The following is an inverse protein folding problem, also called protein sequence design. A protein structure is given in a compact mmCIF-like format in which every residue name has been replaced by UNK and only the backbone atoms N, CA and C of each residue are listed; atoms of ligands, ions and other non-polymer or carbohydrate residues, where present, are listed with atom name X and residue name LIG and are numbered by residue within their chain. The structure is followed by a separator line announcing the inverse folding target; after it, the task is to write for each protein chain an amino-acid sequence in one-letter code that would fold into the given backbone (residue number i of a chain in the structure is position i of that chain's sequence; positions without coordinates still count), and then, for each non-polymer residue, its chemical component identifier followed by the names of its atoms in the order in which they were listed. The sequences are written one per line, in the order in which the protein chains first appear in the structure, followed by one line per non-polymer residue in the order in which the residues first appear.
data_IF_143686508529
#
_entry.id   IF_143686508529
#
_cell.length_a   1.000
_cell.length_b   1.000
_cell.length_c   1.000
_cell.angle_alpha   90.00
_cell.angle_beta   90.00
_cell.angle_gamma   90.00
#
_symmetry.space_group_name_H-M   'P 1'
#
loop_
_entity.id
_entity.type
_entity.pdbx_description
1 polymer ?
#
# COMPACT_ATOMS: atom_id res chain seq x y z
N UNK A 1 -30.61 -8.69 -10.69
CA UNK A 1 -30.29 -7.88 -11.53
C UNK A 1 -29.38 -8.40 -12.51
N UNK A 2 -28.84 -7.91 -13.71
CA UNK A 2 -28.01 -8.91 -14.94
C UNK A 2 -26.86 -7.99 -14.03
N UNK A 3 -25.77 -9.45 -14.40
CA UNK A 3 -24.66 -8.71 -14.38
C UNK A 3 -24.04 -7.31 -14.63
N UNK A 4 -24.38 -7.02 -15.89
CA UNK A 4 -24.35 -5.26 -17.05
C UNK A 4 -25.04 -4.46 -15.75
N UNK A 5 -26.45 -4.31 -15.35
CA UNK A 5 -26.82 -3.80 -14.20
C UNK A 5 -25.86 -2.97 -13.22
N UNK A 6 -25.73 -4.20 -12.13
CA UNK A 6 -24.52 -4.32 -11.24
C UNK A 6 -23.51 -3.95 -11.51
N UNK A 7 -22.82 -4.05 -12.79
CA UNK A 7 -21.96 -3.02 -13.61
C UNK A 7 -21.86 -1.51 -13.43
N UNK A 8 -22.40 -1.76 -14.10
CA UNK A 8 -23.16 -0.03 -14.48
C UNK A 8 -23.44 1.10 -12.83
N UNK A 9 -24.42 0.17 -11.99
CA UNK A 9 -24.97 0.46 -11.43
C UNK A 9 -22.97 1.05 -10.40
N UNK A 10 -22.67 0.24 -10.09
CA UNK A 10 -20.91 0.36 -9.33
C UNK A 10 -20.47 1.63 -10.10
N UNK A 11 -20.12 1.05 -11.19
CA UNK A 11 -19.52 2.85 -12.10
C UNK A 11 -19.77 3.77 -12.05
N UNK A 12 -21.76 3.79 -12.02
CA UNK A 12 -22.25 5.12 -11.76
C UNK A 12 -22.10 6.03 -10.33
N UNK A 13 -22.16 5.14 -9.34
CA UNK A 13 -21.83 5.54 -8.14
C UNK A 13 -20.21 5.96 -7.76
N UNK A 14 -19.35 4.83 -8.25
CA UNK A 14 -17.97 5.49 -8.65
C UNK A 14 -17.90 7.09 -8.92
N UNK A 15 -18.00 6.85 -9.99
CA UNK A 15 -18.60 8.45 -10.84
C UNK A 15 -18.51 9.29 -9.83
N UNK A 16 -19.90 9.39 -9.30
CA UNK A 16 -20.68 10.29 -8.40
C UNK A 16 -20.24 10.21 -7.14
N UNK A 17 -19.29 9.49 -6.57
CA UNK A 17 -18.49 9.65 -5.72
C UNK A 17 -17.13 10.50 -5.85
N UNK A 18 -16.70 10.53 -7.25
CA UNK A 18 -15.12 10.75 -7.17
C UNK A 18 -15.75 12.14 -7.56
N UNK A 19 -16.89 12.46 -8.23
CA UNK A 19 -17.18 13.92 -8.57
C UNK A 19 -17.49 14.60 -7.49
N UNK A 20 -18.34 13.95 -6.52
CA UNK A 20 -18.69 14.53 -5.22
C UNK A 20 -17.21 15.26 -4.64
N UNK A 21 -16.51 14.26 -4.23
CA UNK A 21 -15.47 14.49 -3.32
C UNK A 21 -13.99 15.59 -3.82
N UNK A 22 -14.27 15.30 -5.55
CA UNK A 22 -13.01 16.10 -6.22
C UNK A 22 -13.95 17.41 -6.36
N UNK A 23 -15.26 18.04 -6.50
CA UNK A 23 -15.67 19.37 -5.99
C UNK A 23 -15.44 20.33 -4.96
N UNK A 24 -15.32 19.03 -3.47
CA UNK A 24 -15.05 19.34 -2.58
C UNK A 24 -13.83 19.66 -2.12
N UNK A 25 -12.52 19.45 -3.21
CA UNK A 25 -11.25 19.30 -3.28
C UNK A 25 -10.71 18.28 -2.44
N UNK A 26 -11.24 17.14 -1.93
CA UNK A 26 -10.60 16.49 -1.65
C UNK A 26 -10.24 15.37 -2.49
N UNK A 27 -9.36 13.85 -1.63
CA UNK A 27 -8.72 13.34 -2.54
C UNK A 27 -9.81 12.37 -3.27
N UNK A 28 -9.54 11.63 -4.29
CA UNK A 28 -10.46 10.99 -5.08
C UNK A 28 -10.81 9.15 -4.47
N UNK A 29 -9.92 9.07 -3.88
CA UNK A 29 -9.59 7.45 -2.83
C UNK A 29 -10.76 8.01 -1.81
N UNK A 30 -11.00 8.83 -1.53
CA UNK A 30 -12.14 8.58 -0.06
C UNK A 30 -13.64 8.61 -0.70
N UNK A 31 -13.74 9.25 -2.12
CA UNK A 31 -15.08 8.91 -2.85
C UNK A 31 -14.78 7.49 -3.01
N UNK A 32 -13.96 6.45 -3.49
CA UNK A 32 -14.05 5.47 -3.69
C UNK A 32 -14.33 4.51 -2.89
N UNK A 33 -13.81 5.19 -1.26
CA UNK A 33 -13.61 4.42 -0.17
C UNK A 33 -15.46 4.28 0.67
N UNK A 34 -16.06 6.06 0.58
CA UNK A 34 -17.43 5.62 1.02
C UNK A 34 -18.41 5.13 -0.48
N UNK A 35 -18.12 5.16 -1.46
CA UNK A 35 -19.12 4.16 -2.46
C UNK A 35 -18.69 3.07 -2.58
N UNK A 36 -17.48 1.89 -1.84
CA UNK A 36 -17.40 0.97 -0.93
C UNK A 36 -17.86 0.61 0.17
N UNK A 37 -18.18 1.52 1.30
CA UNK A 37 -18.61 1.60 2.18
C UNK A 37 -20.10 1.06 2.10
N UNK A 38 -20.96 2.40 0.61
CA UNK A 38 -22.34 2.24 0.47
C UNK A 38 -22.76 1.02 0.04
N UNK A 39 -22.04 0.49 -1.03
CA UNK A 39 -22.41 -0.45 -2.11
C UNK A 39 -22.01 -2.08 -1.11
N UNK A 40 -21.15 -2.13 -0.50
CA UNK A 40 -20.71 -3.38 0.68
C UNK A 40 -21.96 -4.24 1.51
N UNK A 41 -21.33 -5.21 1.38
CA UNK A 41 -22.39 -6.42 2.18
C UNK A 41 -22.78 -5.54 3.59
N UNK A 42 -22.37 -4.82 4.61
CA UNK A 42 -22.38 -4.03 5.78
C UNK A 42 -23.12 -2.89 5.76
N UNK A 43 -23.76 -2.38 4.28
CA UNK A 43 -24.87 -1.32 3.85
C UNK A 43 -26.24 -1.69 3.51
N UNK A 44 -25.99 -1.22 1.99
CA UNK A 44 -27.10 -2.12 0.93
C UNK A 44 -26.79 -3.34 0.73
N UNK A 45 -26.07 -4.35 0.99
CA UNK A 45 -26.01 -5.79 0.42
C UNK A 45 -25.77 -5.76 -0.72
N UNK A 46 -25.82 -4.73 -1.63
CA UNK A 46 -25.65 -4.83 -3.37
C UNK A 46 -24.77 -6.01 -4.04
N UNK A 47 -23.72 -6.13 -3.07
CA UNK A 47 -22.39 -6.62 -3.57
C UNK A 47 -22.15 -7.95 -2.35
N UNK A 48 -22.85 -9.11 -2.85
CA UNK A 48 -23.81 -10.36 -2.18
C UNK A 48 -22.09 -11.08 -2.71
N UNK A 49 -21.60 -11.03 -3.74
CA UNK A 49 -20.27 -12.15 -4.19
C UNK A 49 -19.28 -11.74 -3.38
N UNK A 50 -19.14 -11.73 -2.32
CA UNK A 50 -17.46 -11.92 -1.84
C UNK A 50 -16.32 -12.73 -2.32
N UNK A 51 -16.53 -13.42 -3.47
CA UNK A 51 -14.97 -14.05 -3.76
C UNK A 51 -14.62 -13.30 -4.45
N UNK A 52 -15.16 -13.01 -6.38
CA UNK A 52 -14.84 -12.12 -7.12
C UNK A 52 -14.62 -10.82 -7.14
N UNK A 53 -14.90 -10.14 -5.71
CA UNK A 53 -14.69 -8.90 -5.24
C UNK A 53 -13.33 -8.96 -4.58
N UNK A 54 -12.98 -10.03 -3.82
CA UNK A 54 -11.92 -10.22 -3.33
C UNK A 54 -10.70 -10.75 -4.12
N UNK A 55 -10.70 -11.51 -4.92
CA UNK A 55 -9.98 -11.45 -5.92
C UNK A 55 -9.25 -10.50 -7.17
N UNK A 56 -10.68 -9.56 -7.29
CA UNK A 56 -10.23 -8.46 -7.96
C UNK A 56 -9.32 -7.26 -7.12
N UNK A 57 -9.46 -7.28 -5.60
CA UNK A 57 -9.10 -6.38 -4.90
C UNK A 57 -7.81 -6.52 -4.66
N UNK A 58 -7.39 -8.34 -4.68
CA UNK A 58 -6.06 -8.89 -4.93
C UNK A 58 -5.06 -8.40 -5.76
N UNK A 59 -6.12 -8.66 -7.44
CA UNK A 59 -5.12 -7.91 -8.34
C UNK A 59 -4.71 -6.21 -8.10
N UNK A 60 -5.87 -5.37 -7.64
CA UNK A 60 -5.81 -3.64 -7.01
C UNK A 60 -4.51 -3.53 -6.13
N UNK A 61 -4.60 -4.92 -5.26
CA UNK A 61 -2.78 -4.27 -4.35
C UNK A 61 -1.81 -4.50 -5.18
N UNK A 62 -1.99 -5.75 -5.77
CA UNK A 62 -0.49 -6.00 -6.91
C UNK A 62 -0.03 -5.00 -7.65
N UNK A 63 -1.33 -4.29 -8.32
CA UNK A 63 -0.72 -2.80 -9.56
C UNK A 63 -0.46 -1.87 -8.60
N UNK A 64 -1.08 -1.66 -7.58
CA UNK A 64 -0.82 -0.47 -6.82
C UNK A 64 0.17 -0.68 -5.84
N UNK A 65 0.73 -1.67 -5.35
CA UNK A 65 2.22 -1.94 -5.15
C UNK A 65 3.16 -2.08 -6.08
N UNK A 66 2.69 -2.57 -7.39
CA UNK A 66 3.82 -2.06 -8.08
C UNK A 66 4.15 -0.50 -8.80
N UNK A 67 2.85 -0.20 -8.85
CA UNK A 67 2.77 1.50 -9.03
C UNK A 67 4.24 2.16 -7.73
N UNK A 68 3.82 1.76 -6.21
CA UNK A 68 4.73 2.85 -5.63
C UNK A 68 5.68 1.85 -5.50
N UNK A 69 6.32 0.75 -6.22
CA UNK A 69 7.73 0.03 -6.33
C UNK A 69 8.30 1.15 -7.22
N UNK A 70 7.31 1.77 -8.81
CA UNK A 70 7.92 2.35 -9.75
C UNK A 70 8.84 3.66 -9.11
N UNK A 71 7.28 4.17 -8.17
CA UNK A 71 7.92 5.54 -7.68
C UNK A 71 9.65 5.27 -7.15
N UNK A 72 9.65 4.18 -6.62
CA UNK A 72 10.99 4.16 -5.64
C UNK A 72 11.94 4.70 -6.48
N UNK A 73 13.40 4.82 -5.62
CA UNK A 73 14.51 5.71 -6.35
C UNK A 73 15.48 5.50 -5.44
N UNK A 74 16.43 4.18 -5.83
CA UNK A 74 17.33 3.80 -4.71
C UNK A 74 18.50 5.21 -5.27
N UNK A 75 19.06 5.44 -6.46
CA UNK A 75 19.97 6.61 -6.59
C UNK A 75 19.63 8.18 -5.18
N UNK A 76 18.08 8.24 -5.04
CA UNK A 76 17.83 9.47 -4.13
C UNK A 76 17.96 8.78 -2.95
N UNK A 77 18.10 7.51 -2.73
CA UNK A 77 18.09 6.95 -1.01
C UNK A 77 19.35 6.40 -0.66
N UNK A 78 20.11 6.32 -1.48
CA UNK A 78 21.77 6.33 -1.30
C UNK A 78 21.84 7.79 -1.09
N UNK A 79 22.16 9.02 -1.73
CA UNK A 79 22.32 10.15 -2.07
C UNK A 79 21.72 10.70 -0.15
N UNK A 80 20.77 10.33 0.26
CA UNK A 80 19.91 11.06 1.35
C UNK A 80 20.10 9.97 1.98
N UNK A 81 20.89 8.87 2.76
CA UNK A 81 21.41 8.06 3.27
C UNK A 81 21.27 8.29 4.98
N UNK A 82 21.73 10.03 5.65
CA UNK A 82 21.97 10.26 6.65
C UNK A 82 20.13 10.66 6.90
N UNK A 83 19.49 11.35 6.27
CA UNK A 83 18.04 11.41 6.44
C UNK A 83 17.60 10.08 6.27
N UNK A 84 17.50 9.46 5.79
CA UNK A 84 16.74 8.03 5.92
C UNK A 84 16.94 7.43 6.82
N UNK A 85 18.18 7.00 6.95
CA UNK A 85 18.37 5.80 8.07
C UNK A 85 18.84 6.53 9.56
N UNK A 86 18.67 7.82 9.48
CA UNK A 86 19.02 8.60 10.82
C UNK A 86 17.57 9.04 11.32
N UNK A 87 16.54 10.07 10.85
CA UNK A 87 16.04 11.13 11.06
C UNK A 87 14.66 10.18 10.35
N UNK A 88 14.47 9.21 9.50
CA UNK A 88 13.64 8.86 9.24
C UNK A 88 13.00 7.70 10.18
N UNK A 89 14.02 6.72 10.13
CA UNK A 89 13.93 5.23 10.81
C UNK A 89 13.61 6.08 12.63
N UNK A 90 14.07 7.16 13.13
CA UNK A 90 14.00 7.65 14.34
C UNK A 90 12.33 7.76 14.01
N UNK A 91 12.07 8.69 13.06
CA UNK A 91 9.97 8.89 13.12
C UNK A 91 9.54 7.89 12.94
N UNK A 92 9.75 6.97 12.33
CA UNK A 92 8.40 5.51 12.43
C UNK A 92 9.31 4.90 13.31
N UNK A 93 9.94 4.36 14.19
CA UNK A 93 9.97 3.88 15.14
C UNK A 93 10.00 4.76 16.73
N UNK A 94 9.73 6.02 16.43
CA UNK A 94 8.84 7.03 17.49
C UNK A 94 7.42 6.65 17.27
N UNK A 95 6.93 7.11 16.67
CA UNK A 95 5.29 6.55 16.20
C UNK A 95 4.97 5.88 16.40
N UNK A 96 5.86 4.48 15.87
CA UNK A 96 4.93 3.41 16.16
C UNK A 96 5.34 2.78 17.64
N UNK A 97 6.37 3.39 18.39
CA UNK A 97 6.34 3.00 20.19
C UNK A 97 5.27 4.12 20.62
N UNK A 98 4.90 5.41 20.34
CA UNK A 98 3.87 6.79 20.80
C UNK A 98 2.44 5.52 20.82
N UNK A 99 2.31 5.16 19.32
CA UNK A 99 1.09 4.62 18.85
C UNK A 99 1.17 3.15 19.78
N UNK A 100 1.75 2.03 19.88
CA UNK A 100 1.57 1.45 20.28
C UNK A 100 1.43 1.29 22.19
N UNK A 101 2.40 2.41 22.72
CA UNK A 101 2.21 2.70 24.06
C UNK A 101 0.38 3.58 24.46
N UNK A 102 0.24 4.21 23.51
CA UNK A 102 -1.21 4.61 23.37
C UNK A 102 -2.26 3.50 23.39
N UNK A 103 -1.84 2.47 22.13
CA UNK A 103 -2.83 1.60 22.43
C UNK A 103 -3.10 0.67 23.12
N UNK A 104 -1.98 0.36 23.99
CA UNK A 104 -1.71 -0.23 25.28
C UNK A 104 -2.21 0.51 26.87
N UNK A 105 -1.86 1.63 26.10
CA UNK A 105 -2.58 2.40 27.47
C UNK A 105 -4.17 2.22 27.38
N UNK A 106 -4.65 2.57 26.63
CA UNK A 106 -6.20 2.62 26.08
C UNK A 106 -6.55 0.98 26.69
N UNK A 107 -5.91 0.19 25.79
CA UNK A 107 -6.49 -1.28 26.77
C UNK A 107 -6.09 -1.21 28.42
N UNK A 108 -5.15 -0.72 29.07
CA UNK A 108 -5.62 -0.72 30.65
C UNK A 108 -6.58 0.15 31.15
N UNK A 109 -6.51 1.63 30.48
CA UNK A 109 -7.85 2.18 31.04
C UNK A 109 -9.55 2.11 30.47
N UNK A 110 -9.39 1.00 29.28
CA UNK A 110 -10.59 0.80 28.81
C UNK A 110 -10.73 -0.51 28.67
N UNK A 111 -10.47 -1.48 29.31
CA UNK A 111 -10.42 -3.13 29.10
C UNK A 111 -11.40 -3.45 28.66
N UNK A 112 -12.43 -3.42 29.18
CA UNK A 112 -14.51 -3.86 28.41
C UNK A 112 -14.69 -3.40 26.89
N UNK A 113 -13.76 -1.80 26.67
CA UNK A 113 -14.20 -1.57 25.28
C UNK A 113 -13.21 -1.37 24.36
N UNK A 114 -11.73 -1.74 24.72
CA UNK A 114 -10.65 -1.94 23.81
C UNK A 114 -9.75 -3.06 24.40
N UNK A 115 -9.89 -4.17 23.65
CA UNK A 115 -9.15 -5.28 24.19
C UNK A 115 -8.08 -5.50 22.59
N UNK A 116 -7.16 -5.58 22.65
CA UNK A 116 -5.81 -5.23 21.42
C UNK A 116 -4.88 -6.59 21.61
N UNK A 117 -4.47 -7.56 20.79
CA UNK A 117 -3.62 -8.11 21.02
C UNK A 117 -2.13 -7.19 20.84
N UNK A 118 -1.34 -7.60 21.19
CA UNK A 118 -0.16 -6.92 21.20
C UNK A 118 0.49 -6.99 19.04
N UNK A 119 -0.04 -7.83 18.93
CA UNK A 119 0.01 -8.58 17.13
C UNK A 119 -0.64 -6.97 16.71
N UNK A 120 -1.99 -7.28 17.07
CA UNK A 120 -2.90 -5.56 16.59
C UNK A 120 -2.38 -4.78 16.55
N UNK A 121 -1.63 -4.60 17.42
CA UNK A 121 -1.28 -3.23 18.35
C UNK A 121 -0.11 -3.07 17.36
N UNK A 122 0.86 -4.02 17.23
CA UNK A 122 2.27 -3.81 15.89
C UNK A 122 1.60 -3.39 15.52
N UNK A 123 0.66 -3.92 14.19
CA UNK A 123 0.45 -3.72 13.03
C UNK A 123 -0.50 -2.09 12.85
N UNK A 124 -1.43 -2.07 13.83
CA UNK A 124 -1.95 -0.53 13.77
C UNK A 124 -0.84 0.45 14.00
N UNK A 125 0.12 0.17 14.84
CA UNK A 125 1.23 1.17 15.10
C UNK A 125 2.14 1.27 13.69
N UNK A 126 2.53 0.49 13.02
CA UNK A 126 3.26 0.41 11.63
C UNK A 126 2.21 0.79 10.07
N UNK A 127 0.99 1.00 10.61
CA UNK A 127 -0.52 1.63 9.65
C UNK A 127 0.29 3.39 9.96
N UNK A 128 -0.30 3.57 11.53
CA UNK A 128 0.01 4.99 11.68
C UNK A 128 1.02 5.65 11.53
N UNK A 129 2.08 4.85 11.49
CA UNK A 129 3.43 5.62 11.35
C UNK A 129 3.69 6.00 10.01
N UNK A 130 3.10 6.06 9.15
CA UNK A 130 2.78 5.79 7.46
C UNK A 130 2.44 7.50 7.31
N UNK A 131 3.04 8.14 6.30
CA UNK A 131 2.65 9.29 5.74
C UNK A 131 1.89 9.38 4.58
N UNK A 132 1.26 9.79 3.92
CA UNK A 132 0.85 10.09 2.16
C UNK A 132 1.88 10.73 1.38
N UNK A 133 2.99 10.09 0.82
CA UNK A 133 4.43 10.54 0.08
C UNK A 133 3.17 11.57 -1.06
N UNK A 134 2.23 11.11 -1.84
CA UNK A 134 2.17 11.83 -2.60
C UNK A 134 1.54 13.80 -2.18
N UNK A 135 0.83 13.17 -1.24
CA UNK A 135 0.22 14.45 -1.11
C UNK A 135 0.92 15.86 -0.52
N UNK A 136 1.98 14.83 0.52
CA UNK A 136 3.08 15.77 1.02
C UNK A 136 4.04 16.41 0.08
N UNK A 137 4.48 15.49 -0.74
CA UNK A 137 5.40 15.93 -2.16
C UNK A 137 4.53 16.92 -2.98
N UNK A 138 3.91 16.65 -3.11
CA UNK A 138 3.09 17.96 -4.09
C UNK A 138 2.69 19.09 -2.49
N UNK A 139 1.90 19.40 -1.99
CA UNK A 139 2.15 20.49 -1.54
C UNK A 139 3.04 20.86 -0.80
N UNK A 140 4.49 20.53 -0.73
CA UNK A 140 5.34 21.38 -0.64
C UNK A 140 6.38 21.53 -2.16
N UNK A 141 5.70 21.06 -2.79
CA UNK A 141 6.29 21.35 -4.48
C UNK A 141 5.29 22.85 -5.11
N UNK A 142 4.11 22.59 -4.76
CA UNK A 142 2.93 23.59 -4.43
C UNK A 142 3.73 25.37 -4.10
N UNK A 143 4.38 24.99 -2.69
CA UNK A 143 4.97 26.02 -1.51
C UNK A 143 6.80 25.80 -1.95
N UNK A 144 7.27 25.54 -3.27
CA UNK A 144 8.71 25.71 -4.45
C UNK A 144 9.45 25.09 -2.89
N UNK A 145 9.25 24.26 -1.74
CA UNK A 145 9.73 23.78 -0.47
C UNK A 145 10.81 22.46 -0.34
N UNK A 146 10.43 21.70 -1.60
CA UNK A 146 11.31 20.98 -1.83
C UNK A 146 12.66 20.92 -1.59
N UNK A 147 13.29 21.36 -2.45
CA UNK A 147 15.08 21.97 -2.00
C UNK A 147 14.99 22.57 -0.76
N UNK A 148 14.30 23.33 -0.20
CA UNK A 148 14.62 23.14 1.52
C UNK A 148 15.25 22.48 2.12
N UNK A 149 16.17 23.26 3.35
CA UNK A 149 16.58 21.56 4.28
C UNK A 149 15.35 21.22 5.42
N UNK A 150 14.20 21.55 4.89
CA UNK A 150 13.49 21.00 5.69
C UNK A 150 12.36 20.02 4.87
N UNK A 151 12.79 20.63 3.76
CA UNK A 151 12.05 19.43 2.74
C UNK A 151 12.67 18.36 2.36
N UNK A 152 14.29 18.67 2.15
CA UNK A 152 15.05 17.17 2.60
C UNK A 152 14.68 16.46 3.28
N UNK A 153 14.57 16.80 4.53
CA UNK A 153 14.03 16.20 6.04
C UNK A 153 13.22 15.57 6.03
N UNK A 154 11.47 16.00 5.81
CA UNK A 154 10.06 15.15 5.14
C UNK A 154 10.79 14.05 3.72
N UNK A 155 11.22 14.27 2.49
CA UNK A 155 11.93 13.52 2.38
C UNK A 155 12.13 12.52 2.24
N UNK A 156 13.30 12.82 3.54
CA UNK A 156 14.41 11.65 4.04
C UNK A 156 13.22 10.75 4.87
N UNK A 157 12.02 11.26 5.39
CA UNK A 157 10.94 10.36 6.29
C UNK A 157 9.96 9.76 5.63
N UNK A 158 9.79 10.30 4.33
CA UNK A 158 8.84 9.85 3.04
C UNK A 158 9.41 8.49 2.69
N UNK A 159 10.84 8.98 2.48
CA UNK A 159 11.62 7.66 1.88
C UNK A 159 12.23 6.20 2.50
N UNK A 160 12.13 6.77 3.72
CA UNK A 160 12.15 5.46 4.74
C UNK A 160 10.84 5.02 5.09
N UNK A 161 9.43 5.36 5.22
CA UNK A 161 8.31 4.81 5.06
C UNK A 161 8.21 4.09 4.38
N UNK A 162 8.27 4.62 3.24
CA UNK A 162 7.85 3.92 1.92
C UNK A 162 8.85 2.57 1.36
N UNK A 163 10.19 2.55 2.17
CA UNK A 163 11.35 1.49 2.32
C UNK A 163 10.70 0.30 3.69
N UNK A 164 9.75 0.87 4.70
CA UNK A 164 9.44 0.66 5.67
C UNK A 164 8.49 -0.35 5.58
N UNK A 165 7.12 0.12 4.23
CA UNK A 165 6.37 -1.24 4.09
C UNK A 165 6.52 -2.65 3.84
N UNK A 166 7.92 -2.93 3.31
CA UNK A 166 8.36 -4.16 3.04
C UNK A 166 8.53 -4.79 4.09
N UNK A 167 8.99 -4.96 4.77
CA UNK A 167 9.55 -5.35 5.76
C UNK A 167 8.03 -5.62 6.87
N UNK A 168 6.88 -4.74 6.88
CA UNK A 168 6.21 -4.58 7.30
C UNK A 168 4.31 -5.44 6.69
N UNK A 169 4.85 -6.04 5.05
CA UNK A 169 3.93 -7.00 4.04
C UNK A 169 4.71 -8.22 4.70
N UNK A 170 6.06 -8.54 4.80
CA UNK A 170 6.61 -9.17 6.04
C UNK A 170 6.02 -9.69 6.81
N UNK A 171 5.91 -8.94 8.00
CA UNK A 171 5.88 -8.93 9.59
C UNK A 171 4.14 -9.50 9.56
N UNK A 172 3.59 -8.78 9.16
CA UNK A 172 2.05 -8.65 9.32
C UNK A 172 1.55 -10.18 9.47
N UNK A 173 1.70 -10.94 7.67
CA UNK A 173 1.31 -12.09 7.69
C UNK A 173 2.11 -13.04 8.68
N UNK A 174 3.19 -13.44 9.30
CA UNK A 174 3.47 -13.70 10.11
C UNK A 174 2.98 -13.43 11.51
N UNK A 175 3.37 -12.51 11.83
CA UNK A 175 2.15 -12.38 13.32
C UNK A 175 0.79 -12.70 13.23
N UNK A 176 0.08 -13.62 12.57
CA UNK A 176 -0.71 -14.41 12.43
C UNK A 176 -0.26 -16.03 13.08
N UNK A 177 0.04 -16.39 12.72
CA UNK A 177 0.93 -17.74 13.17
C UNK A 177 0.63 -17.78 15.17
N UNK A 178 0.97 -19.28 15.76
CA UNK A 178 0.49 -19.32 16.69
C UNK A 178 1.88 -18.68 17.67
N UNK A 179 1.36 -18.85 18.95
CA UNK A 179 2.37 -18.16 19.94
C UNK A 179 3.48 -18.91 19.91
N UNK A 180 3.40 -20.37 19.92
CA UNK A 180 4.12 -20.97 20.21
C UNK A 180 5.27 -21.10 19.79
N UNK A 181 4.79 -20.88 18.04
CA UNK A 181 5.83 -21.11 16.92
C UNK A 181 5.64 -19.96 16.15
N UNK A 182 5.86 -18.54 16.81
CA UNK A 182 6.01 -17.21 16.48
C UNK A 182 6.79 -17.02 16.16
N UNK A 183 7.79 -17.08 16.99
CA UNK A 183 9.39 -16.81 16.71
C UNK A 183 10.21 -17.10 15.33
N UNK A 184 10.01 -18.30 15.68
CA UNK A 184 10.31 -19.15 14.25
C UNK A 184 9.32 -18.78 13.30
N UNK A 185 8.42 -18.97 12.86
CA UNK A 185 7.91 -18.16 11.98
C UNK A 185 7.93 -17.06 11.50
N UNK A 186 8.27 -15.90 12.44
CA UNK A 186 9.15 -14.71 12.28
C UNK A 186 10.43 -14.74 11.69
N UNK A 187 11.32 -15.78 12.69
CA UNK A 187 12.70 -15.85 11.65
C UNK A 187 12.82 -16.46 10.46
N UNK A 188 12.17 -16.95 10.59
CA UNK A 188 11.75 -17.95 8.69
C UNK A 188 10.97 -16.94 7.75
N UNK A 189 10.28 -16.53 7.66
CA UNK A 189 9.48 -15.54 6.95
C UNK A 189 10.74 -14.20 6.76
N UNK A 190 11.44 -14.07 7.47
CA UNK A 190 12.85 -12.63 7.99
C UNK A 190 13.44 -13.47 6.55
N UNK A 191 14.53 -14.51 6.97
CA UNK A 191 15.56 -15.15 6.43
C UNK A 191 14.59 -15.32 5.07
N UNK A 192 13.43 -16.24 4.68
CA UNK A 192 13.01 -15.87 3.27
C UNK A 192 13.00 -14.61 2.79
N UNK A 193 11.90 -13.60 3.33
CA UNK A 193 12.17 -12.26 2.56
C UNK A 193 13.65 -12.07 2.21
N UNK A 194 14.61 -11.68 3.52
CA UNK A 194 16.20 -11.12 2.94
C UNK A 194 16.92 -12.13 1.94
N UNK A 195 16.48 -13.41 1.91
CA UNK A 195 17.37 -14.01 0.87
C UNK A 195 16.67 -14.07 -0.62
N UNK A 196 15.15 -13.55 -0.50
CA UNK A 196 14.51 -13.60 -1.78
C UNK A 196 14.91 -12.41 -2.39
N UNK A 197 14.31 -11.25 -1.59
CA UNK A 197 14.61 -9.53 -1.81
C UNK A 197 16.52 -9.62 -2.41
N UNK A 198 17.44 -10.27 -1.60
CA UNK A 198 18.55 -9.83 -2.44
C UNK A 198 19.03 -10.75 -3.32
N UNK A 199 18.12 -11.93 -3.41
CA UNK A 199 18.53 -12.61 -4.92
C UNK A 199 17.90 -11.46 -6.10
N UNK A 200 16.38 -11.08 -5.57
CA UNK A 200 15.91 -10.09 -6.74
C UNK A 200 16.38 -9.27 -6.97
N UNK A 201 17.18 -8.19 -6.14
CA UNK A 201 17.52 -6.83 -6.08
C UNK A 201 18.81 -6.90 -6.90
N UNK A 202 19.97 -7.68 -6.36
CA UNK A 202 21.35 -8.21 -7.11
C UNK A 202 21.35 -8.71 -7.99
N UNK A 203 20.47 -10.05 -8.95
CA UNK A 203 20.08 -10.25 -9.86
C UNK A 203 19.07 -10.26 -10.94
N UNK A 204 18.15 -9.56 -10.50
CA UNK A 204 16.85 -8.92 -10.97
C UNK A 204 17.34 -7.94 -11.85
N UNK A 205 18.72 -6.69 -11.61
CA UNK A 205 18.02 -5.20 -11.99
C UNK A 205 19.02 -5.68 -13.30
N UNK A 206 20.09 -6.75 -13.34
CA UNK A 206 20.74 -6.85 -14.55
C UNK A 206 19.95 -7.91 -16.16
N UNK A 207 19.09 -8.44 -15.05
CA UNK A 207 18.37 -9.37 -15.63
C UNK A 207 17.26 -8.48 -16.27
N UNK A 208 16.59 -7.81 -15.58
CA UNK A 208 15.04 -7.00 -15.97
C UNK A 208 15.55 -5.90 -17.35
N UNK A 209 17.05 -5.07 -17.01
CA UNK A 209 17.26 -4.36 -18.10
C UNK A 209 17.28 -5.15 -19.45
N UNK A 210 18.54 -6.58 -19.37
CA UNK A 210 18.59 -7.03 -20.37
C UNK A 210 17.25 -7.74 -20.89
N UNK A 211 16.01 -7.68 -20.66
CA UNK A 211 14.75 -8.24 -20.93
C UNK A 211 14.12 -7.68 -21.79
N UNK A 212 13.84 -6.22 -20.60
CA UNK A 212 13.20 -5.26 -21.07
C UNK A 212 13.73 -4.18 -22.70
N UNK A 213 14.99 -4.33 -22.45
CA UNK A 213 15.72 -3.53 -24.09
C UNK A 213 15.68 -4.85 -24.98
N UNK A 214 15.45 -6.26 -24.69
CA UNK A 214 15.10 -7.38 -25.34
C UNK A 214 13.47 -7.11 -26.36
N UNK A 215 12.90 -6.73 -25.43
CA UNK A 215 11.28 -6.93 -25.52
C UNK A 215 11.18 -5.31 -26.65
N UNK A 216 12.02 -4.16 -25.62
CA UNK A 216 11.42 -2.95 -26.92
C UNK A 216 12.00 -3.11 -28.33
N UNK A 217 12.99 -3.57 -28.57
CA UNK A 217 13.77 -3.84 -29.91
C UNK A 217 12.84 -4.09 -31.06
N UNK A 218 11.50 -4.96 -30.33
CA UNK A 218 10.35 -5.54 -31.20
C UNK A 218 9.35 -4.41 -31.28
N UNK A 219 9.82 -3.29 -30.76
CA UNK A 219 9.00 -1.83 -31.29
C UNK A 219 7.31 -1.93 -31.26
N UNK A 220 6.89 -2.68 -30.42
CA UNK A 220 5.48 -3.13 -29.81
C UNK A 220 5.14 -2.82 -28.45
N UNK A 221 4.18 -1.83 -28.26
CA UNK A 221 3.91 -1.36 -27.11
C UNK A 221 3.24 -2.59 -26.56
N UNK A 222 1.97 -3.30 -27.23
CA UNK A 222 1.41 -4.24 -26.73
C UNK A 222 2.09 -5.63 -25.97
N UNK A 223 3.26 -5.71 -26.77
CA UNK A 223 4.67 -6.66 -26.61
C UNK A 223 5.10 -6.50 -25.38
N UNK A 224 5.48 -5.09 -25.22
CA UNK A 224 6.30 -4.27 -23.82
C UNK A 224 4.70 -4.31 -22.99
N UNK A 225 3.41 -4.01 -22.63
CA UNK A 225 2.67 -4.51 -21.81
C UNK A 225 2.01 -5.68 -21.36
N UNK A 226 2.32 -6.79 -22.28
CA UNK A 226 2.03 -7.81 -21.63
C UNK A 226 2.88 -8.43 -21.15
N UNK A 227 4.75 -8.07 -21.31
CA UNK A 227 5.72 -8.22 -20.66
C UNK A 227 6.00 -7.85 -19.35
N UNK A 228 5.33 -6.61 -19.30
CA UNK A 228 5.27 -5.33 -17.72
C UNK A 228 4.19 -6.72 -16.61
N UNK A 229 3.35 -7.14 -17.51
CA UNK A 229 2.24 -7.91 -16.46
C UNK A 229 2.56 -8.71 -16.00
N UNK A 230 3.36 -9.63 -17.13
CA UNK A 230 4.11 -11.08 -17.01
C UNK A 230 4.63 -10.84 -16.05
N UNK A 231 5.86 -9.88 -16.03
CA UNK A 231 6.94 -9.65 -14.60
C UNK A 231 6.07 -9.39 -13.35
N UNK A 232 5.45 -8.58 -13.83
CA UNK A 232 4.36 -7.95 -12.48
C UNK A 232 4.08 -9.19 -11.85
N UNK A 233 3.26 -9.90 -12.75
CA UNK A 233 2.25 -11.31 -11.76
C UNK A 233 3.07 -12.25 -11.47
N UNK A 234 4.08 -12.50 -12.30
CA UNK A 234 5.15 -13.54 -12.04
C UNK A 234 5.51 -13.26 -10.85
N UNK A 235 6.40 -12.45 -10.70
CA UNK A 235 7.06 -12.04 -9.22
C UNK A 235 6.45 -11.71 -8.34
N UNK A 236 5.09 -11.33 -8.60
CA UNK A 236 4.12 -11.61 -6.99
C UNK A 236 3.99 -13.01 -6.75
N UNK A 237 3.60 -13.87 -7.97
CA UNK A 237 3.07 -15.28 -7.71
C UNK A 237 4.77 -16.19 -7.44
N UNK A 238 5.53 -15.70 -7.97
CA UNK A 238 7.16 -16.57 -7.25
C UNK A 238 7.06 -15.72 -5.80
N UNK A 239 6.95 -14.63 -5.41
CA UNK A 239 6.82 -14.27 -3.29
C UNK A 239 5.51 -14.80 -2.99
N UNK A 240 4.41 -15.21 -3.92
CA UNK A 240 3.54 -16.21 -2.86
C UNK A 240 3.53 -17.40 -2.69
N UNK A 241 4.50 -18.09 -3.55
CA UNK A 241 5.27 -19.41 -3.80
C UNK A 241 5.65 -19.52 -2.52
N UNK A 242 6.82 -18.47 -2.24
CA UNK A 242 7.69 -18.52 -1.23
C UNK A 242 7.21 -18.71 0.48
N UNK A 243 6.10 -18.30 0.23
CA UNK A 243 4.94 -17.66 1.39
C UNK A 243 5.24 -16.32 1.87
N UNK A 244 5.58 -15.40 1.08
CA UNK A 244 5.11 -14.11 0.68
C UNK A 244 3.93 -13.79 0.53
N UNK A 245 3.96 -12.09 0.46
CA UNK A 245 2.57 -11.31 0.09
C UNK A 245 2.80 -11.61 -1.37
N UNK A 246 2.20 -10.92 -1.96
CA UNK A 246 1.68 -10.91 -3.70
C UNK A 246 2.22 -9.82 -3.83
N UNK A 247 1.78 -8.51 -2.73
CA UNK A 247 2.18 -7.31 -2.72
C UNK A 247 3.90 -7.25 -2.48
N UNK A 248 4.58 -7.45 -2.05
CA UNK A 248 5.70 -7.56 -1.89
C UNK A 248 6.41 -8.21 -3.58
N UNK A 249 5.97 -9.52 -4.22
CA UNK A 249 6.65 -9.28 -5.46
C UNK A 249 6.19 -8.44 -6.52
N UNK A 250 5.16 -7.76 -6.59
CA UNK A 250 4.89 -6.36 -7.32
C UNK A 250 5.68 -5.47 -6.86
N UNK A 251 5.47 -5.13 -6.12
CA UNK A 251 6.48 -3.90 -5.15
C UNK A 251 8.24 -3.99 -5.58
N UNK A 252 8.42 -5.17 -5.44
CA UNK A 252 9.90 -5.48 -5.87
C UNK A 252 10.10 -5.58 -7.92
N UNK A 253 8.99 -5.79 -8.42
CA UNK A 253 8.99 -5.66 -10.20
C UNK A 253 8.90 -4.16 -10.32
N UNK A 254 8.12 -3.35 -9.65
CA UNK A 254 7.90 -1.94 -9.77
C UNK A 254 9.80 -1.31 -9.52
N UNK A 255 10.15 -1.22 -8.10
CA UNK A 255 11.55 -1.10 -7.78
C UNK A 255 12.39 -1.82 -9.09
N UNK A 256 12.65 -2.66 -9.49
CA UNK A 256 13.65 -3.27 -10.69
C UNK A 256 13.53 -2.52 -11.38
N UNK A 257 12.08 -1.82 -12.41
CA UNK A 257 11.98 -1.79 -13.36
C UNK A 257 12.42 -0.17 -12.98
N UNK A 258 11.84 0.25 -12.20
CA UNK A 258 12.33 1.87 -12.07
C UNK A 258 14.03 2.78 -11.60
N UNK A 259 14.99 1.61 -11.91
CA UNK A 259 16.10 1.61 -12.05
C UNK A 259 16.63 0.95 -13.51
N UNK A 260 15.63 1.03 -14.41
CA UNK A 260 16.00 1.05 -16.11
C UNK A 260 15.80 2.22 -16.31
N UNK A 261 16.11 1.73 -18.09
CA UNK A 261 15.96 3.44 -18.97
C UNK A 261 14.24 3.15 -19.21
N UNK A 262 13.70 2.43 -19.57
CA UNK A 262 11.73 2.35 -19.36
C UNK A 262 11.24 2.42 -18.18
N UNK A 263 11.47 3.31 -17.06
CA UNK A 263 10.80 3.89 -15.82
C UNK A 263 9.55 4.68 -17.03
N UNK A 264 10.24 5.57 -17.05
CA UNK A 264 8.89 6.62 -17.75
C UNK A 264 7.94 5.92 -18.72
N UNK A 265 8.58 5.51 -19.35
CA UNK A 265 7.46 4.83 -20.72
C UNK A 265 6.77 3.57 -19.32
N UNK A 266 6.80 2.80 -18.91
CA UNK A 266 5.95 2.15 -18.04
C UNK A 266 5.45 2.80 -17.33
N UNK A 267 5.93 3.87 -16.49
CA UNK A 267 5.08 4.77 -15.57
C UNK A 267 3.97 5.46 -16.52
N UNK A 268 4.07 6.01 -17.61
CA UNK A 268 2.73 6.37 -18.78
C UNK A 268 1.83 5.58 -18.92
N UNK A 269 2.69 4.21 -19.62
CA UNK A 269 1.97 3.31 -19.76
C UNK A 269 0.88 2.25 -18.90
N UNK A 270 1.57 2.05 -17.55
CA UNK A 270 0.29 1.85 -16.39
C UNK A 270 -0.36 3.23 -15.94
N UNK A 271 -0.16 4.19 -16.16
CA UNK A 271 -1.07 4.89 -15.96
C UNK A 271 -2.64 4.88 -15.27
N UNK A 272 -3.16 4.35 -16.72
CA UNK A 272 -4.45 4.38 -16.53
C UNK A 272 -4.76 3.13 -16.10
N UNK A 273 -4.39 1.74 -15.63
CA UNK A 273 -4.36 0.59 -14.90
C UNK A 273 -4.52 1.06 -13.48
N UNK A 274 -3.07 1.98 -13.20
CA UNK A 274 -3.16 2.25 -11.91
C UNK A 274 -4.61 2.75 -10.81
N UNK A 275 -5.24 4.15 -11.98
CA UNK A 275 -6.03 5.28 -11.49
C UNK A 275 -7.14 3.57 -11.16
N UNK A 276 -7.33 3.16 -12.18
CA UNK A 276 -9.22 2.14 -12.42
C UNK A 276 -8.49 1.16 -11.22
N UNK A 277 -7.65 0.22 -11.06
CA UNK A 277 -6.85 -0.04 -9.71
C UNK A 277 -7.01 -0.04 -8.79
N UNK A 278 -6.54 1.63 -8.33
CA UNK A 278 -6.78 2.19 -7.02
C UNK A 278 -8.20 2.37 -6.70
N UNK A 279 -8.89 2.94 -7.86
CA UNK A 279 -10.21 2.85 -7.70
C UNK A 279 -11.27 1.85 -7.11
N UNK A 280 -10.99 0.58 -7.43
CA UNK A 280 -11.25 -0.79 -7.10
C UNK A 280 -10.63 -0.97 -6.18
N UNK A 281 -8.92 -0.89 -5.71
CA UNK A 281 -8.96 -1.63 -4.50
C UNK A 281 -9.43 -0.82 -3.26
N UNK A 282 -9.66 0.21 -3.21
CA UNK A 282 -10.62 1.56 -2.14
C UNK A 282 -11.76 1.15 -2.02
N UNK A 283 -12.71 0.53 -3.22
CA UNK A 283 -14.31 0.93 -3.02
C UNK A 283 -14.09 -0.78 -1.97
N UNK A 284 -13.30 -1.89 -2.54
CA UNK A 284 -13.04 -2.96 -2.05
C UNK A 284 -13.03 -3.16 -0.47
N UNK A 285 -11.88 -2.13 -0.30
CA UNK A 285 -11.35 -1.88 1.31
C UNK A 285 -13.16 -1.20 1.73
N UNK A 286 -13.35 -0.20 1.49
CA UNK A 286 -14.76 0.58 2.27
C UNK A 286 -15.98 -0.93 1.84
N UNK A 287 -16.36 -1.97 1.30
CA UNK A 287 -16.80 -2.75 1.17
C UNK A 287 -16.38 -3.48 2.63
N UNK A 288 -15.46 -3.93 2.52
CA UNK A 288 -14.97 -4.88 4.27
C UNK A 288 -15.00 -3.62 5.37
N UNK A 289 -15.21 -2.72 5.16
CA UNK A 289 -15.28 -1.58 6.43
C UNK A 289 -16.65 -2.10 6.95
N UNK A 290 -16.97 -2.54 8.73
CA UNK A 290 -18.09 -2.74 9.11
C UNK A 290 -18.69 -1.33 9.57
N UNK A 291 -19.52 -0.81 9.09
CA UNK A 291 -19.95 0.54 9.40
C UNK A 291 -20.63 0.69 11.17
N UNK A 292 -21.13 -0.74 11.03
CA UNK A 292 -21.86 -0.47 12.93
C UNK A 292 -20.73 -0.66 13.42
N UNK A 293 -19.64 -0.92 13.44
CA UNK A 293 -18.35 -1.20 14.64
C UNK A 293 -17.89 -0.01 14.70
N UNK A 294 -18.04 0.99 13.21
CA UNK A 294 -17.64 2.49 13.67
C UNK A 294 -18.33 3.29 14.39
N UNK A 295 -19.92 3.00 13.96
CA UNK A 295 -20.97 3.59 15.05
C UNK A 295 -20.81 3.46 16.78
N UNK A 296 -20.79 1.66 16.66
CA UNK A 296 -20.37 1.47 18.19
C UNK A 296 -19.27 2.05 18.92
N UNK A 297 -18.24 2.03 17.84
CA UNK A 297 -16.86 2.82 18.42
C UNK A 297 -16.59 4.44 18.22
N UNK A 298 -17.75 4.90 17.72
CA UNK A 298 -17.58 6.29 17.94
C UNK A 298 -17.66 7.28 19.16
N UNK A 299 -18.20 6.67 20.03
CA UNK A 299 -17.70 7.47 21.81
C UNK A 299 -16.75 7.69 21.80
N UNK A 300 -15.66 6.38 21.65
CA UNK A 300 -14.31 6.16 21.42
C UNK A 300 -13.13 6.82 21.07
N UNK A 301 -13.76 7.12 19.87
CA UNK A 301 -13.00 8.28 18.98
C UNK A 301 -13.47 9.30 19.39
N UNK A 302 -14.19 9.77 19.51
CA UNK A 302 -14.24 11.40 19.84
C UNK A 302 -13.54 11.50 21.56
N UNK A 303 -13.73 10.31 22.17
CA UNK A 303 -12.59 10.68 23.54
C UNK A 303 -11.49 11.02 23.41
N UNK A 304 -10.83 9.97 21.71
CA UNK A 304 -9.86 9.87 21.68
C UNK A 304 -9.18 11.78 20.23
N UNK A 305 -9.81 11.93 20.25
CA UNK A 305 -10.13 13.26 18.98
C UNK A 305 -10.28 14.55 20.00
N UNK A 306 -10.84 14.46 20.96
CA UNK A 306 -11.55 15.62 21.60
C UNK A 306 -10.45 16.02 22.85
N UNK A 307 -9.51 17.01 22.45
CA UNK A 307 -8.44 17.71 23.14
C UNK A 307 -8.77 18.12 24.48
N UNK A 308 -10.30 18.22 25.11
CA UNK A 308 -10.83 18.34 26.46
C UNK A 308 -10.44 18.23 27.20
#
# INVERSE_FOLDING_TARGET
MTGLELTLIYLLAAVLGVVVFRSLKLPPMLGYLVVGVLIGPNALALAQNSTGVRHLAEFGVVFLMFAIGLEFNLPRLRAMRRHVFGLGLLQVLFTMLCTMAGAYGLTLLLPDQWSISWQTALALSGVMAMSSTAIVVKLMADRLELESEHGKRVMGILLFQDLAVVPLLVLIPALSSPAHELLGALGYALLKAVVLLSLLLLGGQRLMRRWLTAVARHKSNELFMLNLLLITLGLAWLTELAGLSLALGAFVAGMLIAETEFKHQVETDIRPFHDVLLGLFFITIGMMLDWSIVWQRWPLVLMLVNPN
#
